data_IF_868593443621
#
_entry.id   IF_868593443621
#
_cell.length_a   1.000
_cell.length_b   1.000
_cell.length_c   1.000
_cell.angle_alpha   90.00
_cell.angle_beta   90.00
_cell.angle_gamma   90.00
#
_symmetry.space_group_name_H-M   'P 1'
#
loop_
_entity.id
_entity.type
_entity.pdbx_description
1 polymer ?
#
# COMPACT_ATOMS: atom_id res chain seq x y z
N UNK A 1 -3.40 -5.87 9.21
CA UNK A 1 -2.96 -5.96 10.45
C UNK A 1 -2.46 -7.25 11.03
N UNK A 2 -1.54 -7.21 11.19
CA UNK A 2 -0.75 -8.78 11.76
C UNK A 2 -1.12 -8.96 13.62
N UNK A 3 -1.62 -7.77 13.77
CA UNK A 3 -2.28 -7.90 15.44
C UNK A 3 -2.45 -9.16 16.24
N UNK A 4 -3.28 -9.86 15.81
CA UNK A 4 -3.95 -11.11 16.41
C UNK A 4 -3.24 -11.85 16.94
N UNK A 5 -1.93 -12.41 16.08
CA UNK A 5 -1.07 -13.27 16.17
C UNK A 5 0.61 -13.08 16.79
N UNK A 6 0.50 -11.62 17.09
CA UNK A 6 1.90 -11.28 17.95
C UNK A 6 1.69 -10.35 19.16
N UNK A 7 1.40 -10.75 19.79
CA UNK A 7 1.19 -10.29 20.73
C UNK A 7 2.73 -9.33 21.07
N UNK A 8 2.66 -8.16 21.02
CA UNK A 8 4.26 -7.16 21.32
C UNK A 8 4.59 -7.67 22.62
N UNK A 9 5.76 -8.02 22.98
CA UNK A 9 6.58 -8.10 24.53
C UNK A 9 6.87 -6.71 24.39
N UNK A 10 5.95 -6.01 25.73
CA UNK A 10 6.24 -4.69 26.32
C UNK A 10 7.55 -4.63 26.38
N UNK A 11 8.49 -3.73 26.62
CA UNK A 11 8.09 -2.51 26.08
C UNK A 11 8.53 -2.49 24.20
N UNK A 12 7.69 -2.05 23.89
CA UNK A 12 7.53 -2.55 22.25
C UNK A 12 7.41 -0.67 21.82
N UNK A 13 8.44 -0.62 20.75
CA UNK A 13 8.21 0.58 20.02
C UNK A 13 7.80 0.67 18.74
N UNK A 14 5.91 1.09 18.20
CA UNK A 14 5.54 0.99 16.95
C UNK A 14 6.21 1.90 15.68
N UNK A 15 5.76 1.05 14.52
CA UNK A 15 5.92 1.91 13.16
C UNK A 15 7.05 0.48 12.97
N UNK A 16 6.60 0.79 11.20
CA UNK A 16 8.03 -0.52 10.83
C UNK A 16 8.46 0.38 9.09
N UNK A 17 7.98 1.67 9.04
CA UNK A 17 8.24 2.45 7.97
C UNK A 17 9.53 3.15 8.41
N UNK A 18 10.35 3.46 8.02
CA UNK A 18 11.70 4.59 8.28
C UNK A 18 12.18 5.28 7.17
N UNK A 19 12.65 6.26 7.16
CA UNK A 19 13.37 6.92 6.44
C UNK A 19 14.58 7.68 7.22
N UNK A 20 15.76 7.84 6.67
CA UNK A 20 16.58 8.83 7.62
C UNK A 20 17.78 9.09 6.95
N UNK A 21 18.87 9.03 7.76
CA UNK A 21 20.47 9.23 7.64
C UNK A 21 21.22 7.80 8.47
N UNK A 22 22.06 7.47 8.11
CA UNK A 22 22.37 6.25 8.27
C UNK A 22 23.70 6.32 9.55
N UNK A 23 23.69 6.31 10.49
CA UNK A 23 24.60 7.01 11.73
C UNK A 23 25.76 5.78 11.76
N UNK A 24 25.38 4.55 11.89
CA UNK A 24 26.21 3.48 11.63
C UNK A 24 25.74 2.37 10.89
N UNK A 25 27.06 1.75 10.68
CA UNK A 25 26.34 0.25 10.00
C UNK A 25 27.33 -1.07 10.55
N UNK A 26 26.80 -2.28 10.59
CA UNK A 26 26.86 -3.50 11.28
C UNK A 26 28.17 -3.75 10.31
N UNK A 27 28.62 -5.18 11.06
CA UNK A 27 29.55 -5.91 10.02
C UNK A 27 29.10 -6.72 9.00
N UNK A 28 29.87 -6.68 7.81
CA UNK A 28 28.99 -7.10 6.34
C UNK A 28 28.69 -6.42 6.05
N UNK A 29 27.97 -5.33 6.26
CA UNK A 29 27.19 -4.40 4.92
C UNK A 29 28.32 -4.09 4.15
N UNK A 30 27.75 -3.32 3.48
CA UNK A 30 28.28 -3.67 1.91
C UNK A 30 28.13 -2.72 0.91
N UNK A 31 26.79 -2.26 1.47
CA UNK A 31 25.70 -1.35 0.01
C UNK A 31 25.77 0.29 0.59
N UNK A 32 26.13 0.22 1.97
CA UNK A 32 25.57 1.51 2.79
C UNK A 32 27.09 2.09 3.58
N UNK A 33 26.89 3.27 3.87
CA UNK A 33 27.88 3.62 4.89
C UNK A 33 27.33 4.86 5.98
N UNK A 34 27.56 5.14 7.24
CA UNK A 34 27.53 6.63 7.29
C UNK A 34 27.28 7.83 6.71
N UNK A 35 26.24 8.53 6.79
CA UNK A 35 25.98 9.30 6.18
C UNK A 35 24.86 9.41 4.89
N UNK A 36 24.80 8.13 4.50
CA UNK A 36 23.66 7.42 3.24
C UNK A 36 22.52 8.11 3.66
N UNK A 37 21.50 8.60 3.06
CA UNK A 37 20.15 8.92 3.41
C UNK A 37 19.44 7.51 2.58
N UNK A 38 18.75 6.77 3.31
CA UNK A 38 17.71 5.64 3.59
C UNK A 38 16.51 5.69 3.36
N UNK A 39 15.32 5.11 2.83
CA UNK A 39 14.21 4.43 3.35
C UNK A 39 14.44 2.73 3.84
N UNK A 40 13.63 2.16 4.69
CA UNK A 40 13.50 0.71 4.83
C UNK A 40 12.69 0.48 5.70
N UNK A 41 12.15 -0.81 5.61
CA UNK A 41 11.34 -1.25 6.56
C UNK A 41 12.09 -2.14 7.83
N UNK A 42 11.48 -1.58 9.41
CA UNK A 42 11.74 -2.47 10.35
C UNK A 42 11.12 -3.88 10.37
N UNK A 43 11.56 -4.89 10.72
CA UNK A 43 10.83 -5.90 10.93
C UNK A 43 9.32 -5.71 11.86
N UNK A 44 8.94 -6.31 11.20
CA UNK A 44 7.43 -5.99 12.11
C UNK A 44 7.29 -6.36 13.11
N UNK A 45 8.42 -7.37 13.56
CA UNK A 45 8.07 -8.52 15.11
C UNK A 45 9.06 -7.59 16.46
N UNK A 46 10.03 -6.60 15.54
CA UNK A 46 10.66 -6.12 16.81
C UNK A 46 9.94 -4.66 16.55
N UNK A 47 9.45 -3.98 15.79
CA UNK A 47 9.02 -2.94 15.84
C UNK A 47 10.25 -1.54 15.78
N UNK A 48 10.37 -0.43 16.48
CA UNK A 48 11.34 0.20 16.18
C UNK A 48 11.25 1.31 15.09
N UNK A 49 10.14 1.71 14.56
CA UNK A 49 10.11 3.21 13.62
C UNK A 49 9.87 4.64 14.44
N UNK A 50 9.54 4.18 15.35
CA UNK A 50 8.80 5.74 16.36
C UNK A 50 9.59 6.01 16.90
N UNK A 51 10.98 5.94 16.74
CA UNK A 51 12.20 6.38 17.71
C UNK A 51 13.46 7.44 16.85
N UNK A 52 13.82 7.91 17.64
CA UNK A 52 15.04 8.62 17.24
C UNK A 52 16.24 7.83 16.59
N UNK A 53 16.42 6.81 16.35
CA UNK A 53 17.11 5.65 15.93
C UNK A 53 16.46 4.52 15.36
N UNK A 54 16.73 3.93 14.55
CA UNK A 54 16.42 2.79 14.27
C UNK A 54 16.84 1.33 13.46
N UNK A 55 16.97 0.29 13.84
CA UNK A 55 17.41 -0.69 13.03
C UNK A 55 16.92 -1.47 11.65
N UNK A 56 17.72 -1.02 10.55
CA UNK A 56 17.12 -1.94 9.53
C UNK A 56 18.19 -3.00 8.63
N UNK A 57 17.77 -3.69 8.19
CA UNK A 57 18.45 -4.92 7.27
C UNK A 57 18.64 -4.19 6.07
N UNK A 58 19.85 -4.35 6.08
CA UNK A 58 20.41 -3.99 4.30
C UNK A 58 19.64 -4.32 3.14
N UNK A 59 19.43 -5.66 3.46
CA UNK A 59 18.31 -5.97 2.25
C UNK A 59 17.39 -5.78 1.96
N UNK A 60 16.87 -4.91 2.85
CA UNK A 60 15.34 -4.66 2.81
C UNK A 60 15.33 -2.68 2.67
N UNK A 61 16.36 -2.90 2.86
CA UNK A 61 16.96 -0.47 2.62
C UNK A 61 17.09 -0.12 1.11
N UNK A 62 17.04 0.99 0.90
CA UNK A 62 16.92 1.18 -0.50
C UNK A 62 17.73 3.03 -0.34
N UNK A 63 18.81 3.07 -1.21
CA UNK A 63 19.09 4.53 -0.81
C UNK A 63 17.81 5.64 -1.41
N UNK A 64 18.14 6.96 -0.91
CA UNK A 64 16.98 8.07 -1.23
C UNK A 64 18.03 8.95 -2.10
N UNK A 65 17.80 9.42 -2.79
CA UNK A 65 18.73 10.06 -3.78
C UNK A 65 18.56 11.90 -3.17
N UNK A 66 19.97 12.33 -2.83
CA UNK A 66 20.20 13.74 -2.00
C UNK A 66 18.91 14.77 -2.02
N UNK A 67 18.45 14.77 -3.80
CA UNK A 67 17.25 15.98 -3.82
C UNK A 67 15.87 15.80 -3.43
N UNK A 68 15.65 14.44 -2.87
CA UNK A 68 14.12 13.76 -2.13
C UNK A 68 14.10 13.95 -1.07
N UNK A 69 13.64 14.62 -0.66
CA UNK A 69 13.00 14.70 1.09
C UNK A 69 12.88 12.43 1.47
N UNK A 70 13.21 12.56 2.84
CA UNK A 70 13.15 11.73 3.67
C UNK A 70 11.48 11.60 3.31
N UNK A 71 10.65 12.24 4.19
CA UNK A 71 9.03 12.39 4.35
C UNK A 71 8.79 11.78 2.79
N UNK A 72 9.22 12.10 1.57
CA UNK A 72 8.42 11.73 0.42
C UNK A 72 8.57 9.86 0.55
N UNK A 73 9.66 9.44 1.30
CA UNK A 73 10.11 7.94 0.92
C UNK A 73 9.55 7.21 1.76
N UNK A 74 9.45 8.34 3.63
CA UNK A 74 9.28 6.98 4.36
C UNK A 74 7.38 5.92 4.34
N UNK A 75 6.56 6.85 3.70
CA UNK A 75 5.42 6.14 3.21
C UNK A 75 5.78 5.11 2.65
N UNK A 76 6.64 4.66 1.66
CA UNK A 76 6.48 3.68 0.67
C UNK A 76 6.93 2.55 1.23
N UNK A 77 7.73 2.39 2.36
CA UNK A 77 7.75 0.47 2.76
C UNK A 77 6.79 -0.52 2.79
N UNK A 78 6.02 -0.15 3.69
CA UNK A 78 4.92 -1.02 3.80
C UNK A 78 3.57 -1.04 2.78
N UNK A 79 2.99 0.55 2.40
CA UNK A 79 2.18 1.65 1.92
C UNK A 79 2.54 0.73 0.05
N UNK A 80 3.49 1.10 -0.41
CA UNK A 80 4.44 1.40 -1.62
C UNK A 80 4.44 -0.10 -2.07
N UNK A 81 4.83 -1.07 -1.52
CA UNK A 81 5.46 -2.38 -1.90
C UNK A 81 4.28 -3.23 -1.57
N UNK A 82 2.90 -2.74 -0.93
CA UNK A 82 2.01 -3.58 -0.94
C UNK A 82 0.85 -3.07 -2.51
N UNK A 83 0.90 -1.72 -2.30
CA UNK A 83 0.49 -1.37 -3.72
C UNK A 83 0.97 -2.28 -4.94
N UNK A 84 2.63 -2.52 -5.07
CA UNK A 84 3.32 -2.41 -5.97
C UNK A 84 3.32 -3.85 -5.96
N UNK A 85 3.27 -4.78 -4.87
CA UNK A 85 3.09 -6.45 -5.37
C UNK A 85 1.82 -6.90 -5.26
N UNK A 86 0.70 -5.96 -5.01
CA UNK A 86 -1.22 -6.25 -5.42
C UNK A 86 -1.33 -5.86 -7.18
N UNK A 87 -0.36 -5.24 -7.85
CA UNK A 87 -0.85 -4.91 -8.79
C UNK A 87 0.29 -5.84 -10.18
N UNK A 88 1.39 -6.01 -9.60
CA UNK A 88 2.69 -6.28 -10.49
C UNK A 88 2.36 -8.04 -10.54
N UNK A 89 2.45 -8.37 -8.85
CA UNK A 89 2.69 -9.85 -8.81
C UNK A 89 1.44 -10.54 -8.67
N UNK A 90 0.35 -10.18 -7.83
CA UNK A 90 -0.95 -11.53 -8.19
C UNK A 90 -1.63 -10.83 -9.23
N UNK A 91 -2.08 -9.93 -9.29
CA UNK A 91 -3.06 -9.48 -10.39
C UNK A 91 -2.36 -9.38 -12.15
N UNK A 92 -0.63 -9.15 -12.18
CA UNK A 92 0.35 -9.06 -13.48
C UNK A 92 -0.03 -8.15 -14.42
N UNK A 93 -0.49 -6.79 -13.35
CA UNK A 93 0.42 -5.76 -14.45
C UNK A 93 1.49 -5.77 -14.64
N UNK A 94 1.65 -5.28 -15.69
CA UNK A 94 3.28 -4.52 -16.38
C UNK A 94 3.40 -2.91 -16.16
N UNK A 95 3.86 -2.51 -14.78
CA UNK A 95 4.20 -0.75 -14.91
C UNK A 95 4.94 -0.25 -16.47
N UNK A 96 5.28 -0.86 -16.93
CA UNK A 96 5.84 -0.48 -18.50
C UNK A 96 5.02 0.17 -18.96
N UNK A 97 3.48 -0.44 -19.27
CA UNK A 97 2.67 -0.28 -19.99
C UNK A 97 2.39 -1.45 -21.04
N UNK A 98 3.43 -1.95 -21.50
CA UNK A 98 3.23 -2.84 -22.29
C UNK A 98 2.52 -4.35 -21.84
N UNK A 99 1.88 -4.21 -20.82
CA UNK A 99 0.48 -5.13 -20.97
C UNK A 99 -0.72 -4.88 -21.38
N UNK A 100 -1.70 -5.98 -21.62
CA UNK A 100 -2.68 -6.34 -22.28
C UNK A 100 -3.70 -5.07 -20.78
N UNK A 101 -4.56 -4.36 -21.50
CA UNK A 101 -5.83 -3.53 -21.03
C UNK A 101 -6.45 -4.08 -20.37
N UNK A 102 -6.66 -3.53 -19.00
CA UNK A 102 -6.94 -4.24 -17.79
C UNK A 102 -8.01 -3.34 -17.14
N UNK A 103 -9.17 -3.53 -16.06
CA UNK A 103 -10.01 -2.52 -15.29
C UNK A 103 -9.58 -2.67 -14.22
N UNK A 104 -9.27 -2.30 -13.14
CA UNK A 104 -9.11 -2.64 -11.93
C UNK A 104 -9.55 -1.48 -10.80
N UNK A 105 -10.11 -1.89 -10.04
CA UNK A 105 -10.73 -1.53 -9.04
C UNK A 105 -10.08 -1.66 -7.89
N UNK A 106 -9.37 0.07 -7.09
CA UNK A 106 -8.97 -0.07 -6.06
C UNK A 106 -10.42 0.55 -4.43
N UNK A 107 -10.13 -0.53 -4.02
CA UNK A 107 -10.99 0.06 -3.02
C UNK A 107 -10.24 1.02 -1.64
N UNK A 108 -10.80 2.16 -0.99
CA UNK A 108 -9.77 3.25 -0.26
C UNK A 108 -8.82 3.17 -0.42
N UNK A 109 -9.50 4.19 -1.82
CA UNK A 109 -8.17 4.92 -2.43
C UNK A 109 -7.69 5.84 -2.29
N UNK A 110 -7.87 6.98 -1.30
CA UNK A 110 -7.67 8.04 -0.39
C UNK A 110 -6.27 7.91 0.93
N UNK A 111 -6.72 6.41 0.95
CA UNK A 111 -5.73 5.68 2.22
C UNK A 111 -4.04 5.52 2.27
N UNK A 112 -3.58 4.55 3.14
CA UNK A 112 -2.31 4.73 2.89
C UNK A 112 -2.12 3.66 1.87
N UNK A 113 -2.16 2.72 1.34
CA UNK A 113 -2.22 1.84 0.27
C UNK A 113 -2.55 1.97 -1.04
N UNK A 114 -3.84 2.56 -0.86
CA UNK A 114 -5.10 2.74 -1.82
C UNK A 114 -3.85 4.36 -2.65
N UNK A 115 -3.51 5.30 -2.18
CA UNK A 115 -3.49 6.27 -3.00
C UNK A 115 -1.81 5.98 -3.94
N UNK A 116 -0.95 4.94 -3.05
CA UNK A 116 0.15 4.53 -4.08
C UNK A 116 -0.61 3.82 -5.72
N UNK A 117 -1.19 2.68 -5.12
CA UNK A 117 -1.78 1.96 -5.99
C UNK A 117 -2.87 2.44 -7.39
N UNK A 118 -3.39 3.93 -7.05
CA UNK A 118 -3.93 4.40 -7.76
C UNK A 118 -2.92 4.33 -8.87
N UNK A 119 -2.00 5.49 -9.03
CA UNK A 119 -0.72 6.19 -9.11
C UNK A 119 0.27 4.49 -10.22
N UNK A 120 0.07 3.68 -9.07
CA UNK A 120 1.15 2.51 -10.01
C UNK A 120 0.41 2.34 -11.06
N UNK A 121 -1.16 1.45 -10.71
CA UNK A 121 -1.98 1.15 -11.59
C UNK A 121 -1.87 2.14 -12.91
N UNK A 122 -2.11 3.15 -13.42
CA UNK A 122 -2.01 4.14 -13.98
C UNK A 122 -0.41 4.19 -14.87
N UNK A 123 0.73 3.39 -14.66
CA UNK A 123 1.90 3.49 -15.39
C UNK A 123 1.83 2.17 -16.27
N UNK A 124 0.72 1.22 -15.94
CA UNK A 124 0.22 0.40 -16.73
C UNK A 124 -0.55 0.57 -17.74
N UNK A 125 -0.67 -0.69 -18.63
CA UNK A 125 -2.39 -0.11 -19.61
C UNK A 125 -3.29 -0.60 -18.80
N UNK A 126 -3.61 0.64 -17.82
CA UNK A 126 -5.08 0.34 -17.22
C UNK A 126 -6.41 0.93 -17.25
N UNK A 127 -7.64 0.81 -17.14
CA UNK A 127 -8.39 1.33 -16.90
C UNK A 127 -8.80 1.55 -15.23
N UNK A 128 -8.75 2.42 -14.41
CA UNK A 128 -8.67 2.49 -13.19
C UNK A 128 -10.05 3.08 -12.57
N UNK A 129 -11.14 2.70 -11.72
CA UNK A 129 -11.96 2.66 -10.98
C UNK A 129 -11.62 2.50 -9.54
N UNK A 130 -12.16 3.47 -8.93
CA UNK A 130 -11.39 3.52 -7.43
C UNK A 130 -12.45 3.94 -6.69
N UNK A 131 -12.75 3.40 -5.39
CA UNK A 131 -13.71 4.11 -4.31
C UNK A 131 -13.11 4.65 -3.53
N UNK A 132 -13.76 5.72 -2.81
CA UNK A 132 -13.29 6.48 -1.47
C UNK A 132 -14.72 7.52 -0.82
N UNK A 133 -14.09 8.43 0.01
CA UNK A 133 -15.29 9.03 0.64
C UNK A 133 -15.53 10.41 -0.22
N UNK A 134 -17.15 10.75 -0.33
CA UNK A 134 -16.95 12.00 -1.52
C UNK A 134 -16.51 13.05 -1.11
N UNK A 135 -15.63 13.83 0.41
CA UNK A 135 -14.58 14.62 -0.11
C UNK A 135 -13.13 14.40 -0.52
N UNK A 136 -12.86 13.30 -1.05
CA UNK A 136 -11.83 12.84 -1.58
C UNK A 136 -11.98 12.59 -3.17
N UNK A 137 -13.08 12.95 -3.53
CA UNK A 137 -13.32 12.51 -5.14
C UNK A 137 -12.11 13.06 -6.18
N UNK A 138 -11.92 14.55 -5.85
CA UNK A 138 -11.23 15.02 -6.74
C UNK A 138 -9.80 15.05 -6.36
N UNK A 139 -9.63 14.79 -5.29
CA UNK A 139 -8.30 13.86 -5.05
C UNK A 139 -7.74 12.67 -5.66
N UNK A 140 -8.52 11.55 -5.65
CA UNK A 140 -8.66 10.48 -6.16
C UNK A 140 -8.81 10.55 -7.43
N UNK A 141 -9.19 11.13 -8.30
CA UNK A 141 -8.71 11.79 -9.63
C UNK A 141 -7.80 12.47 -10.37
N UNK A 142 -7.04 12.87 -9.11
CA UNK A 142 -5.82 13.79 -9.49
C UNK A 142 -4.61 12.93 -9.41
N UNK A 143 -4.85 11.47 -8.72
CA UNK A 143 -4.23 10.50 -8.92
C UNK A 143 -4.27 9.66 -9.95
N UNK A 144 -4.94 10.20 -10.78
CA UNK A 144 -4.78 9.03 -12.07
C UNK A 144 -6.30 8.23 -12.35
N UNK A 145 -7.24 8.08 -11.58
CA UNK A 145 -8.34 7.39 -11.55
C UNK A 145 -9.59 7.85 -13.08
N UNK A 146 -9.60 6.57 -13.52
CA UNK A 146 -10.54 7.06 -14.31
C UNK A 146 -12.30 7.31 -14.35
N UNK A 147 -12.19 6.41 -12.95
CA UNK A 147 -13.35 6.30 -12.51
C UNK A 147 -13.73 6.38 -11.14
N UNK A 148 -14.14 7.39 -10.30
CA UNK A 148 -14.48 7.50 -8.74
C UNK A 148 -16.17 7.63 -8.55
N UNK A 149 -16.18 6.62 -7.31
CA UNK A 149 -17.24 6.50 -6.25
C UNK A 149 -16.86 6.46 -5.40
N UNK A 150 -18.32 7.12 -5.16
CA UNK A 150 -18.38 7.31 -3.59
C UNK A 150 -18.93 6.16 -2.86
N UNK A 151 -18.06 5.71 -1.77
CA UNK A 151 -17.95 4.04 -1.38
C UNK A 151 -19.48 4.30 -0.49
N UNK A 152 -20.30 5.26 0.24
CA UNK A 152 -21.59 5.49 0.76
C UNK A 152 -23.00 5.13 -0.07
N UNK A 153 -22.57 5.66 -1.67
CA UNK A 153 -23.40 5.37 -2.41
C UNK A 153 -24.05 4.08 -2.55
N UNK A 154 -25.43 3.97 -3.23
CA UNK A 154 -25.44 2.72 -3.43
C UNK A 154 -24.85 2.17 -4.46
N UNK A 155 -24.46 2.41 -5.47
CA UNK A 155 -23.60 2.05 -6.45
C UNK A 155 -22.06 1.53 -5.63
N UNK A 156 -21.28 2.77 -5.23
CA UNK A 156 -20.27 2.81 -4.45
C UNK A 156 -20.28 1.35 -3.39
N UNK A 157 -21.31 1.10 -2.50
CA UNK A 157 -22.04 -0.32 -2.16
C UNK A 157 -21.49 -1.11 -2.73
N UNK A 158 -22.20 -1.65 -3.94
CA UNK A 158 -22.18 -2.54 -4.69
C UNK A 158 -20.79 -2.50 -5.52
N UNK A 159 -20.12 -1.73 -5.11
CA UNK A 159 -18.73 -1.56 -6.21
C UNK A 159 -18.66 -1.45 -7.85
N UNK A 160 -20.02 -1.54 -7.96
CA UNK A 160 -20.49 -0.96 -9.53
C UNK A 160 -19.52 0.00 -10.78
N UNK A 161 -19.04 -0.61 -11.58
CA UNK A 161 -18.49 0.74 -12.18
C UNK A 161 -19.37 1.44 -12.94
N UNK A 162 -19.34 2.99 -13.15
CA UNK A 162 -19.82 4.19 -13.67
C UNK A 162 -20.15 3.44 -15.14
N UNK A 163 -19.06 2.59 -15.49
CA UNK A 163 -19.16 2.39 -17.44
C UNK A 163 -19.46 0.98 -17.37
N UNK A 164 -20.07 0.57 -16.32
CA UNK A 164 -20.88 -0.92 -16.21
C UNK A 164 -19.27 -2.30 -16.75
N UNK A 165 -18.12 -1.54 -16.74
CA UNK A 165 -16.94 -2.46 -17.07
C UNK A 165 -16.65 -3.43 -15.66
N UNK A 166 -16.69 -4.95 -15.88
CA UNK A 166 -16.34 -5.58 -14.95
C UNK A 166 -14.66 -5.90 -14.46
N UNK A 167 -14.21 -5.99 -13.38
CA UNK A 167 -12.28 -6.29 -13.06
C UNK A 167 -12.08 -7.24 -13.40
N UNK A 168 -10.92 -6.99 -13.97
CA UNK A 168 -9.70 -8.17 -13.65
C UNK A 168 -9.33 -7.94 -12.78
N UNK A 169 -9.11 -7.11 -11.75
CA UNK A 169 -8.27 -7.32 -10.70
C UNK A 169 -8.74 -6.24 -10.24
N UNK A 170 -8.57 -6.29 -8.75
CA UNK A 170 -9.67 -5.62 -7.53
C UNK A 170 -8.43 -5.49 -6.50
N UNK A 171 -8.10 -4.38 -6.16
CA UNK A 171 -6.82 -4.23 -5.17
C UNK A 171 -7.45 -3.78 -3.55
N UNK A 172 -7.90 -4.74 -3.07
CA UNK A 172 -8.79 -4.46 -1.40
C UNK A 172 -8.45 -4.05 -0.28
N UNK A 173 -8.63 -2.52 -0.26
CA UNK A 173 -7.61 -1.93 1.27
C UNK A 173 -8.50 -1.45 1.75
N UNK A 174 -9.94 -1.78 1.89
CA UNK A 174 -10.61 -1.27 3.34
C UNK A 174 -10.73 -2.74 3.70
N UNK A 175 -11.49 -2.52 4.89
CA UNK A 175 -11.64 -3.35 5.94
C UNK A 175 -13.56 -4.29 5.75
N UNK A 176 -13.08 -5.48 5.66
CA UNK A 176 -14.26 -5.75 5.89
C UNK A 176 -15.65 -6.07 4.71
N UNK A 177 -14.95 -6.68 3.15
CA UNK A 177 -16.04 -6.56 2.24
C UNK A 177 -16.40 -7.96 1.98
N UNK A 178 -17.72 -8.63 1.85
CA UNK A 178 -18.11 -10.14 1.63
C UNK A 178 -17.54 -10.08 0.46
N UNK A 179 -17.01 -11.57 0.03
CA UNK A 179 -16.98 -12.36 -1.32
C UNK A 179 -17.87 -11.69 -2.23
N UNK A 180 -19.24 -12.25 -2.21
CA UNK A 180 -20.61 -11.61 -2.35
C UNK A 180 -20.34 -10.30 -3.51
N UNK A 181 -20.18 -9.15 -2.52
CA UNK A 181 -20.31 -8.09 -3.25
C UNK A 181 -18.92 -8.15 -4.29
N UNK A 182 -18.23 -8.66 -4.32
CA UNK A 182 -17.13 -8.27 -5.56
C UNK A 182 -17.35 -9.29 -6.81
N UNK A 183 -17.82 -10.51 -6.18
CA UNK A 183 -17.89 -11.36 -7.35
C UNK A 183 -18.82 -10.99 -8.66
N UNK A 184 -20.51 -10.52 -8.46
CA UNK A 184 -20.71 -10.33 -9.51
C UNK A 184 -20.25 -9.30 -10.60
N UNK A 185 -19.57 -7.98 -9.83
CA UNK A 185 -18.21 -7.20 -10.34
C UNK A 185 -17.05 -7.90 -11.14
N UNK A 186 -16.76 -9.08 -11.31
CA UNK A 186 -15.39 -9.55 -11.45
C UNK A 186 -15.94 -10.14 -12.92
N UNK A 187 -14.44 -9.86 -13.98
CA UNK A 187 -14.24 -10.19 -15.12
C UNK A 187 -14.15 -12.05 -15.27
N UNK A 188 -14.62 -12.61 -15.91
CA UNK A 188 -14.50 -13.90 -15.72
C UNK A 188 -12.95 -14.66 -15.16
N UNK A 189 -12.21 -14.23 -14.93
CA UNK A 189 -10.52 -14.52 -14.54
C UNK A 189 -10.34 -13.53 -13.60
N UNK A 190 -11.50 -12.28 -12.75
CA UNK A 190 -10.86 -11.71 -12.25
C UNK A 190 -10.43 -11.98 -10.60
N UNK A 191 -9.90 -11.04 -10.18
CA UNK A 191 -9.17 -11.79 -8.95
C UNK A 191 -9.13 -10.48 -8.13
N UNK A 192 -9.28 -10.89 -6.89
CA UNK A 192 -9.49 -9.51 -5.61
C UNK A 192 -8.59 -10.01 -4.41
N UNK A 193 -7.18 -8.68 -4.91
CA UNK A 193 -6.19 -9.03 -4.00
C UNK A 193 -6.43 -8.38 -2.45
N UNK A 194 -6.27 -8.90 -1.66
CA UNK A 194 -6.99 -8.72 -0.10
C UNK A 194 -5.69 -8.37 0.54
N UNK A 195 -5.72 -6.81 1.02
CA UNK A 195 -4.15 -6.44 1.73
C UNK A 195 -4.00 -6.74 3.31
N UNK A 196 -5.80 -6.86 4.10
CA UNK A 196 -5.77 -6.90 4.95
C UNK A 196 -7.02 -8.40 5.38
N UNK A 197 -6.75 -9.81 5.01
CA UNK A 197 -7.19 -10.64 4.81
C UNK A 197 -7.55 -11.06 6.28
N UNK A 198 -9.27 -11.52 6.88
CA UNK A 198 -9.79 -11.79 7.39
C UNK A 198 -9.89 -13.25 7.26
N UNK A 199 -10.25 -14.24 8.64
CA UNK A 199 -10.62 -15.44 8.96
C UNK A 199 -11.91 -15.29 7.87
N UNK A 200 -12.72 -15.01 7.26
CA UNK A 200 -13.23 -15.39 6.24
C UNK A 200 -13.33 -15.29 4.56
N UNK A 201 -11.66 -14.01 4.56
CA UNK A 201 -11.03 -14.09 3.36
C UNK A 201 -10.48 -15.20 3.27
N UNK A 202 -10.03 -15.56 4.03
CA UNK A 202 -8.60 -16.67 4.19
C UNK A 202 -9.75 -18.27 3.66
N UNK A 203 -10.60 -18.37 4.46
CA UNK A 203 -11.73 -19.56 4.23
C UNK A 203 -12.29 -19.34 2.67
N UNK A 204 -12.72 -18.33 1.79
CA UNK A 204 -12.88 -18.31 1.01
C UNK A 204 -11.85 -18.47 -0.07
N UNK A 205 -10.50 -18.02 0.08
CA UNK A 205 -9.83 -18.44 -0.80
C UNK A 205 -9.38 -19.78 -0.74
N UNK A 206 -9.60 -20.63 0.46
CA UNK A 206 -9.27 -21.57 -0.01
C UNK A 206 -10.21 -23.08 -0.47
N UNK A 207 -11.89 -21.81 -0.41
CA UNK A 207 -12.96 -22.53 -0.93
C UNK A 207 -12.67 -22.34 -2.77
N UNK A 208 -12.56 -21.04 -3.05
CA UNK A 208 -11.67 -20.83 -4.51
C UNK A 208 -10.71 -21.90 -5.21
N UNK A 209 -9.69 -22.10 -4.60
CA UNK A 209 -8.96 -23.10 -4.62
C UNK A 209 -9.08 -24.59 -4.73
N UNK A 210 -9.82 -24.69 -3.93
CA UNK A 210 -10.58 -25.92 -3.96
C UNK A 210 -11.19 -26.67 -4.85
N UNK A 211 -12.35 -25.41 -5.20
CA UNK A 211 -13.25 -25.54 -6.56
C UNK A 211 -12.56 -25.29 -8.07
N UNK A 212 -11.46 -24.68 -8.19
CA UNK A 212 -10.81 -24.21 -9.21
C UNK A 212 -11.44 -23.33 -9.47
N UNK A 213 -12.24 -22.26 -8.93
CA UNK A 213 -12.98 -21.55 -9.25
C UNK A 213 -12.14 -21.17 -10.12
N UNK A 214 -12.45 -20.13 -11.35
CA UNK A 214 -12.18 -18.93 -12.51
C UNK A 214 -11.75 -17.34 -11.68
N UNK A 215 -12.74 -16.88 -10.96
CA UNK A 215 -12.96 -15.90 -10.22
C UNK A 215 -12.12 -16.24 -9.11
N UNK A 216 -10.97 -15.70 -8.20
CA UNK A 216 -10.30 -15.56 -7.16
C UNK A 216 -10.04 -14.57 -6.15
N UNK A 217 -10.33 -14.91 -4.93
CA UNK A 217 -9.63 -14.00 -3.75
C UNK A 217 -8.35 -14.44 -3.01
N UNK A 218 -7.22 -13.52 -3.45
CA UNK A 218 -5.89 -13.94 -3.14
C UNK A 218 -5.67 -12.73 -1.84
N UNK A 219 -5.15 -13.43 -0.96
CA UNK A 219 -4.44 -12.88 0.53
C UNK A 219 -3.47 -12.07 0.41
N UNK A 220 -2.73 -11.00 0.54
CA UNK A 220 -1.82 -10.39 -0.04
C UNK A 220 -0.50 -11.11 1.07
N UNK A 221 -0.01 -11.06 1.18
CA UNK A 221 1.14 -11.24 2.53
C UNK A 221 2.60 -10.42 1.61
N UNK A 222 2.90 -9.44 2.12
CA UNK A 222 4.06 -8.42 1.57
C UNK A 222 5.55 -9.26 1.97
N UNK A 223 6.10 -9.06 0.88
CA UNK A 223 7.30 -9.73 1.07
C UNK A 223 8.40 -8.86 0.81
N UNK A 224 9.14 -7.95 1.45
CA UNK A 224 9.47 -6.91 1.32
C UNK A 224 11.01 -7.14 0.91
N UNK A 225 11.50 -6.04 -0.73
CA UNK A 225 12.98 -6.28 -1.06
C UNK A 225 13.14 -5.17 -1.24
N UNK A 226 14.40 -5.42 -1.34
CA UNK A 226 15.24 -3.88 -1.06
C UNK A 226 14.91 -3.14 -3.04
N UNK A 227 15.29 -4.27 -3.68
CA UNK A 227 15.32 -3.45 -4.86
C UNK A 227 13.82 -3.49 -5.52
N UNK A 228 12.73 -3.89 -4.78
CA UNK A 228 11.39 -3.21 -5.35
C UNK A 228 11.16 -1.76 -4.79
N UNK A 229 11.87 -1.83 -3.66
CA UNK A 229 11.80 -0.36 -2.85
C UNK A 229 12.59 0.60 -3.45
N UNK A 230 13.97 0.11 -4.08
CA UNK A 230 14.56 1.39 -5.24
C UNK A 230 13.90 1.69 -6.30
N UNK A 231 13.38 0.62 -6.94
CA UNK A 231 12.10 0.94 -8.00
C UNK A 231 11.03 1.91 -8.22
N UNK A 232 10.68 1.91 -6.56
CA UNK A 232 9.50 3.27 -6.08
C UNK A 232 10.29 4.05 -5.72
N UNK A 233 11.32 4.64 -5.12
CA UNK A 233 12.39 5.70 -5.33
C UNK A 233 12.52 6.21 -6.13
N UNK A 234 13.11 5.33 -7.11
CA UNK A 234 13.37 5.95 -8.46
C UNK A 234 12.04 6.42 -9.58
N UNK A 235 10.82 5.83 -8.99
CA UNK A 235 9.18 6.72 -9.42
C UNK A 235 9.65 7.92 -9.09
N UNK A 236 9.48 7.98 -7.77
CA UNK A 236 9.91 9.52 -7.44
C UNK A 236 10.33 10.37 -7.78
N UNK A 237 11.41 9.76 -7.60
CA UNK A 237 12.36 10.39 -8.10
C UNK A 237 12.39 10.84 -10.07
N UNK A 238 11.79 10.13 -10.45
CA UNK A 238 11.41 10.66 -11.63
C UNK A 238 9.57 11.07 -11.76
N UNK A 239 9.41 11.59 -10.38
CA UNK A 239 8.21 12.10 -10.40
C UNK A 239 6.74 11.88 -10.98
N UNK A 240 6.73 10.01 -10.94
CA UNK A 240 5.68 9.31 -11.59
C UNK A 240 5.15 8.84 -10.59
N UNK A 241 5.15 8.73 -9.13
CA UNK A 241 4.81 8.30 -7.95
C UNK A 241 4.93 8.79 -6.66
N UNK A 242 3.90 9.58 -6.30
CA UNK A 242 4.07 10.57 -4.65
C UNK A 242 3.62 10.01 -3.96
N UNK A 243 4.09 10.40 -2.38
CA UNK A 243 3.40 10.13 -1.49
C UNK A 243 2.70 10.78 -0.97
N UNK A 244 1.59 11.02 -0.94
CA UNK A 244 0.61 11.96 -0.25
C UNK A 244 0.12 11.86 1.18
N UNK A 245 1.06 13.07 1.92
CA UNK A 245 1.00 13.30 3.14
C UNK A 245 -0.30 13.81 3.87
N UNK A 246 -0.79 13.34 4.48
CA UNK A 246 -2.06 13.75 5.01
C UNK A 246 -1.71 14.65 6.52
N UNK A 247 -0.83 14.52 7.07
CA UNK A 247 -0.39 14.88 8.64
C UNK A 247 1.29 14.71 8.57
N UNK A 248 1.70 15.26 9.65
CA UNK A 248 3.27 15.41 9.98
C UNK A 248 2.95 15.87 11.62
N UNK A 249 3.54 14.87 12.23
CA UNK A 249 3.80 15.17 13.95
C UNK A 249 5.19 14.62 14.53
N UNK A 250 5.78 16.14 15.23
CA UNK A 250 6.86 15.60 15.64
C UNK A 250 6.70 14.42 16.83
N UNK A 251 7.95 14.14 17.07
CA UNK A 251 7.91 12.71 18.00
C UNK A 251 7.25 12.96 19.59
N UNK A 252 7.67 14.47 19.55
CA UNK A 252 6.95 14.83 20.89
C UNK A 252 5.14 14.87 21.30
N UNK A 253 4.54 14.63 20.07
CA UNK A 253 3.27 14.71 19.68
C UNK A 253 2.49 13.24 19.01
N UNK A 254 3.37 11.84 19.31
CA UNK A 254 3.55 10.98 18.64
C UNK A 254 1.83 10.14 19.32
N UNK A 255 1.09 10.58 19.91
CA UNK A 255 -0.23 9.98 20.98
C UNK A 255 -1.28 11.03 19.95
N UNK A 256 -0.95 12.29 19.38
CA UNK A 256 -2.36 12.81 18.51
C UNK A 256 -2.11 12.22 17.08
N UNK A 257 -1.08 12.06 16.64
CA UNK A 257 -0.18 11.51 15.12
C UNK A 257 -1.17 9.87 15.18
N UNK A 258 -1.16 8.95 16.40
CA UNK A 258 -1.58 7.57 16.57
C UNK A 258 -3.02 8.17 16.53
N UNK A 259 -3.93 9.02 17.69
CA UNK A 259 -4.76 9.02 17.46
C UNK A 259 -5.93 9.33 16.08
N UNK A 260 -5.09 10.69 15.26
CA UNK A 260 -5.45 10.49 14.11
C UNK A 260 -4.92 9.41 13.39
N UNK A 261 -4.12 8.10 13.54
CA UNK A 261 -4.14 6.71 12.93
C UNK A 261 -5.76 5.79 13.20
N UNK A 262 -5.74 5.86 14.42
CA UNK A 262 -7.27 4.90 14.67
C UNK A 262 -8.10 5.53 14.24
N UNK A 263 -9.02 7.09 14.30
CA UNK A 263 -9.87 7.54 13.67
C UNK A 263 -9.99 6.72 11.99
N UNK A 264 -9.45 6.47 11.03
CA UNK A 264 -9.06 5.34 10.30
C UNK A 264 -9.57 6.42 8.90
N UNK A 265 -9.45 8.00 9.11
CA UNK A 265 -9.77 8.56 8.26
C UNK A 265 -8.88 9.64 7.30
N UNK A 266 -7.64 9.04 7.70
CA UNK A 266 -6.38 9.92 7.34
C UNK A 266 -6.45 9.67 5.79
N UNK A 267 -6.16 11.11 5.06
CA UNK A 267 -5.83 10.52 3.67
C UNK A 267 -4.58 10.51 2.69
N UNK A 268 -3.72 9.61 2.93
CA UNK A 268 -2.40 9.45 2.98
C UNK A 268 -1.89 8.79 3.54
N UNK A 269 -0.71 9.31 3.98
CA UNK A 269 -0.11 8.74 5.49
C UNK A 269 0.26 9.68 6.39
N UNK A 270 0.51 9.24 7.56
CA UNK A 270 0.59 10.50 8.73
C UNK A 270 2.17 9.86 9.15
N UNK A 271 2.98 11.18 9.02
CA UNK A 271 4.53 10.96 8.70
C UNK A 271 5.07 11.58 10.36
N UNK A 272 6.00 11.02 11.10
CA UNK A 272 6.49 11.07 12.24
C UNK A 272 7.77 12.13 12.06
N UNK A 273 8.29 13.22 12.45
CA UNK A 273 9.59 13.67 12.10
C UNK A 273 10.26 13.96 13.53
N UNK A 274 11.90 14.10 13.44
CA UNK A 274 12.33 14.21 14.42
C UNK A 274 13.58 15.11 14.23
#
# INVERSE_FOLDING_TARGET
MLWPFLPPKFPYIPCTDIAGVITEVGKGVKKFKPGDKVVGLVSPFSGGGLAEYAVVKESIAASIPPEISAADCAGLPVAGLTALQALSKSIGIKLDGSGERKNILITAASGGVGHYAVQLAKLGNTHVTATCGARNIEFVKSLGADEVIDYKTPDGAALKSPSGKKYDGVVHCAVECPWSIFEPNLSMNGKVVDITPSSSSMMTFALKKITCSKKQLVPLLLIPKGKDLEYLVDLVKQGKLRTVIDSKYPLTKAEDGWAKSIDGHATGKIIFEF
#
